data_IF_530111114190
#
_entry.id   IF_530111114190
#
_cell.length_a   1.000
_cell.length_b   1.000
_cell.length_c   1.000
_cell.angle_alpha   90.00
_cell.angle_beta   90.00
_cell.angle_gamma   90.00
#
_symmetry.space_group_name_H-M   'P 1'
#
loop_
_entity.id
_entity.type
_entity.pdbx_description
1 polymer ?
#
# COMPACT_ATOMS: atom_id res chain seq x y z
N UNK A 1 -0.17 -4.12 -0.90
CA UNK A 1 1.26 -4.16 -0.62
C UNK A 1 1.73 -2.21 -0.08
N UNK A 2 2.55 -1.97 0.82
CA UNK A 2 2.86 -1.14 1.30
C UNK A 2 4.48 -1.03 0.94
N UNK A 3 4.78 0.13 -0.05
CA UNK A 3 5.91 0.04 -0.22
C UNK A 3 6.99 1.72 0.70
N UNK A 4 7.90 1.67 0.85
CA UNK A 4 8.66 2.77 1.36
C UNK A 4 10.42 2.66 0.53
N UNK A 5 10.66 4.33 0.37
CA UNK A 5 11.97 4.66 -0.14
C UNK A 5 11.80 6.36 -0.01
N UNK A 6 13.25 6.54 -0.63
CA UNK A 6 13.47 7.55 -0.77
C UNK A 6 12.98 8.46 -2.01
N UNK A 7 12.88 9.34 -1.97
CA UNK A 7 11.32 10.27 -3.11
C UNK A 7 11.61 10.24 -4.42
N UNK A 8 12.96 9.37 -4.80
CA UNK A 8 13.16 10.19 -6.32
C UNK A 8 12.96 8.65 -7.31
N UNK A 9 12.97 7.91 -6.71
CA UNK A 9 12.89 6.98 -7.45
C UNK A 9 11.63 5.64 -7.68
N UNK A 10 10.37 6.19 -7.17
CA UNK A 10 9.18 5.56 -7.35
C UNK A 10 8.27 6.65 -8.23
N UNK A 11 7.74 6.21 -9.07
CA UNK A 11 6.68 6.85 -9.71
C UNK A 11 5.03 6.18 -9.30
N UNK A 12 4.53 6.43 -8.50
CA UNK A 12 2.96 6.45 -8.24
C UNK A 12 2.31 5.58 -9.46
N UNK A 13 1.99 5.89 -10.42
CA UNK A 13 1.51 5.67 -11.52
C UNK A 13 1.77 4.00 -11.91
N UNK A 14 2.88 4.12 -11.79
CA UNK A 14 3.89 2.24 -12.21
C UNK A 14 3.48 1.37 -10.40
N UNK A 15 3.80 1.58 -9.71
CA UNK A 15 3.29 1.57 -8.36
C UNK A 15 1.91 0.76 -8.30
N UNK A 16 1.19 1.84 -8.52
CA UNK A 16 -0.31 1.55 -8.77
C UNK A 16 -0.91 0.46 -9.87
N UNK A 17 -0.16 0.48 -10.79
CA UNK A 17 -0.03 -0.35 -11.97
C UNK A 17 0.53 -1.83 -11.66
N UNK A 18 1.53 -2.17 -10.45
CA UNK A 18 1.80 -2.98 -10.08
C UNK A 18 1.12 -3.71 -9.21
N UNK A 19 -0.18 -3.05 -8.66
CA UNK A 19 -0.67 -3.71 -7.18
C UNK A 19 -0.23 -3.18 -6.16
N UNK A 20 0.38 -2.01 -6.48
CA UNK A 20 0.97 -1.13 -4.56
C UNK A 20 -0.59 -0.23 -4.32
N UNK A 21 -0.98 -0.23 -3.34
CA UNK A 21 -2.23 -0.02 -2.57
C UNK A 21 -1.62 1.61 -2.05
N UNK A 22 -0.48 1.40 -1.60
CA UNK A 22 0.08 2.27 -0.49
C UNK A 22 1.23 2.58 -0.81
N UNK A 23 1.56 4.31 -0.93
CA UNK A 23 3.21 4.32 -1.11
C UNK A 23 3.64 5.37 0.24
N UNK A 24 4.45 5.23 0.81
CA UNK A 24 5.01 6.73 1.73
C UNK A 24 6.45 6.87 1.63
N UNK A 25 6.76 8.15 1.00
CA UNK A 25 8.09 8.56 0.90
C UNK A 25 8.79 8.33 2.60
N UNK A 26 9.86 8.20 2.43
CA UNK A 26 11.25 8.77 3.52
C UNK A 26 11.03 10.26 3.26
N UNK A 27 11.75 10.76 4.98
CA UNK A 27 11.01 10.68 6.07
C UNK A 27 9.77 10.75 6.08
N UNK A 28 9.14 10.07 7.28
CA UNK A 28 8.02 9.68 7.66
C UNK A 28 7.96 9.33 9.21
N UNK A 29 6.89 9.85 9.71
CA UNK A 29 6.64 8.95 11.26
C UNK A 29 5.68 7.76 11.71
N UNK A 30 6.03 7.58 12.80
CA UNK A 30 5.32 6.38 13.01
C UNK A 30 3.58 6.72 12.91
N UNK A 31 2.81 7.97 13.27
CA UNK A 31 2.01 8.10 12.92
C UNK A 31 1.54 7.96 11.51
N UNK A 32 2.44 8.18 10.63
CA UNK A 32 1.64 8.10 9.40
C UNK A 32 1.49 6.75 8.75
N UNK A 33 2.60 5.73 9.41
CA UNK A 33 2.12 4.67 9.45
C UNK A 33 1.19 3.77 9.79
N UNK A 34 0.59 4.39 10.81
CA UNK A 34 -0.57 3.59 11.65
C UNK A 34 -2.24 3.93 10.77
N UNK A 35 -1.76 5.46 10.39
CA UNK A 35 -2.77 5.85 9.33
C UNK A 35 -2.81 4.80 7.54
N UNK A 36 -2.07 4.56 7.49
CA UNK A 36 -1.93 3.60 6.24
C UNK A 36 -2.20 2.16 6.07
N UNK A 37 -2.24 1.87 7.89
CA UNK A 37 -2.87 0.33 7.99
C UNK A 37 -3.82 0.45 8.71
N UNK A 38 -3.94 1.40 9.14
CA UNK A 38 -5.71 1.24 9.31
C UNK A 38 -6.75 1.20 8.15
N UNK A 39 -6.14 2.21 7.34
CA UNK A 39 -6.99 2.33 5.48
C UNK A 39 -6.95 0.99 5.06
N UNK A 40 -5.67 -0.09 5.51
CA UNK A 40 -5.22 -0.72 4.55
C UNK A 40 -6.41 -2.00 5.52
N UNK A 41 -6.76 -2.16 6.39
CA UNK A 41 -7.44 -3.17 7.15
C UNK A 41 -8.47 -2.65 6.83
N UNK A 42 -9.10 -1.22 6.50
CA UNK A 42 -10.34 -1.18 6.38
C UNK A 42 -11.06 -1.32 4.93
N UNK A 43 -10.03 -1.58 4.10
CA UNK A 43 -9.76 -1.67 2.70
C UNK A 43 -9.82 -3.64 2.62
N UNK A 44 -9.25 -4.50 3.50
CA UNK A 44 -9.81 -5.43 3.60
C UNK A 44 -10.81 -6.33 3.68
N UNK A 45 -11.86 -6.07 4.68
CA UNK A 45 -12.91 -6.55 4.33
C UNK A 45 -13.78 -5.90 3.27
N UNK A 46 -13.34 -6.18 2.09
CA UNK A 46 -13.86 -5.68 0.88
C UNK A 46 -13.07 -6.61 -0.10
N UNK A 47 -12.36 -7.38 0.39
CA UNK A 47 -11.79 -8.22 -1.18
C UNK A 47 -12.64 -9.79 -1.39
N UNK A 48 -13.05 -9.84 -2.37
CA UNK A 48 -13.66 -10.95 -2.76
C UNK A 48 -12.65 -11.89 -2.64
N UNK A 49 -12.64 -13.10 -1.87
CA UNK A 49 -11.69 -13.99 -2.10
C UNK A 49 -11.97 -14.48 -3.75
N UNK A 50 -10.93 -14.31 -4.22
CA UNK A 50 -10.30 -14.96 -5.14
C UNK A 50 -10.07 -16.65 -5.37
N UNK A 51 -10.88 -17.36 -6.45
CA UNK A 51 -11.09 -18.73 -6.59
C UNK A 51 -10.14 -19.33 -5.83
N UNK A 52 -10.42 -20.18 -5.08
CA UNK A 52 -9.39 -21.53 -4.21
C UNK A 52 -8.82 -21.79 -5.56
N UNK A 53 -7.16 -21.82 -5.48
CA UNK A 53 -6.78 -22.95 -7.04
C UNK A 53 -7.01 -24.38 -6.34
N UNK A 54 -7.63 -25.18 -7.08
CA UNK A 54 -7.54 -26.33 -7.47
C UNK A 54 -6.76 -27.25 -7.85
#
# INVERSE_FOLDING_TARGET
ALVTGWSDQIDPAEALGRGVDFLMAKPFETADVSVVVARALARGDRRPEGPAAT
#
